data_IF_503171944877
#
_entry.id   IF_503171944877
#
_cell.length_a   1.000
_cell.length_b   1.000
_cell.length_c   1.000
_cell.angle_alpha   90.00
_cell.angle_beta   90.00
_cell.angle_gamma   90.00
#
_symmetry.space_group_name_H-M   'P 1'
#
loop_
_entity.id
_entity.type
_entity.pdbx_description
1 polymer ?
#
# COMPACT_ATOMS: atom_id res chain seq x y z
N UNK A 1 -10.63 -1.26 -10.80
CA UNK A 1 -10.13 0.55 -10.85
C UNK A 1 -9.08 0.75 -11.43
N UNK A 2 -9.19 2.22 -12.10
CA UNK A 2 -7.91 2.37 -12.82
C UNK A 2 -7.32 3.57 -11.93
N UNK A 3 -6.05 3.64 -12.43
CA UNK A 3 -5.19 5.20 -11.90
C UNK A 3 -4.96 5.95 -12.71
N UNK A 4 -5.34 7.50 -12.63
CA UNK A 4 -5.05 8.41 -13.25
C UNK A 4 -3.67 9.83 -12.67
N UNK A 5 -3.14 10.23 -13.73
CA UNK A 5 -2.02 11.16 -12.95
C UNK A 5 -2.93 12.23 -12.22
N UNK A 6 -2.06 12.87 -11.20
CA UNK A 6 -2.23 14.05 -10.57
C UNK A 6 -2.33 15.58 -11.66
N UNK A 7 -1.44 15.47 -12.75
CA UNK A 7 -1.51 16.39 -13.50
C UNK A 7 -2.37 16.19 -15.04
N UNK A 8 -2.50 14.93 -15.09
CA UNK A 8 -3.66 14.83 -16.57
C UNK A 8 -4.58 13.70 -16.45
N UNK A 9 -5.96 13.73 -15.94
CA UNK A 9 -6.95 12.88 -15.79
C UNK A 9 -7.42 12.16 -16.97
N UNK A 10 -6.66 12.45 -18.39
CA UNK A 10 -6.79 11.37 -19.19
C UNK A 10 -6.29 10.17 -19.26
N UNK A 11 -4.74 10.18 -18.29
CA UNK A 11 -4.05 8.64 -18.09
C UNK A 11 -5.07 7.83 -17.37
N UNK A 12 -5.17 6.94 -18.14
CA UNK A 12 -5.76 5.59 -17.16
C UNK A 12 -5.01 4.51 -17.24
N UNK A 13 -4.21 4.23 -16.02
CA UNK A 13 -3.40 2.83 -15.75
C UNK A 13 -3.69 1.45 -15.28
N UNK A 14 -3.19 0.82 -14.92
CA UNK A 14 -3.56 -0.63 -14.49
C UNK A 14 -2.76 -0.07 -12.94
N UNK A 15 -3.29 -0.86 -12.03
CA UNK A 15 -2.34 -0.86 -10.44
C UNK A 15 -1.11 -1.26 -11.09
N UNK A 16 -0.99 -2.56 -11.49
CA UNK A 16 0.51 -3.53 -11.99
C UNK A 16 1.42 -2.40 -12.56
N UNK A 17 0.80 -1.66 -13.36
CA UNK A 17 1.40 -0.63 -14.23
C UNK A 17 2.04 0.52 -13.40
N UNK A 18 1.71 1.23 -12.36
CA UNK A 18 1.68 1.96 -11.45
C UNK A 18 2.76 1.86 -10.48
N UNK A 19 2.42 0.62 -9.98
CA UNK A 19 3.75 0.04 -9.09
C UNK A 19 5.30 -0.04 -10.41
N UNK A 20 5.18 -0.55 -11.28
CA UNK A 20 6.36 -0.79 -12.10
C UNK A 20 6.96 0.73 -12.55
N UNK A 21 6.20 1.00 -13.04
CA UNK A 21 6.79 2.79 -13.10
C UNK A 21 6.79 3.49 -12.25
N UNK A 22 6.09 3.77 -11.13
CA UNK A 22 6.08 4.71 -10.07
C UNK A 22 5.66 6.02 -10.53
N UNK A 23 5.74 6.75 -11.51
CA UNK A 23 5.73 7.82 -11.95
C UNK A 23 5.06 8.01 -13.27
N UNK A 24 3.84 8.55 -13.10
CA UNK A 24 3.38 8.84 -14.77
C UNK A 24 4.41 10.11 -16.01
N UNK A 25 4.56 9.66 -16.89
CA UNK A 25 5.16 10.44 -18.12
C UNK A 25 5.21 12.13 -17.60
N UNK A 26 4.29 12.56 -17.11
CA UNK A 26 3.71 14.20 -17.34
C UNK A 26 4.43 14.49 -15.83
N UNK A 27 5.34 13.74 -15.04
CA UNK A 27 6.16 13.92 -13.71
C UNK A 27 4.81 14.28 -12.46
N UNK A 28 3.25 13.34 -12.75
CA UNK A 28 2.60 13.70 -12.17
C UNK A 28 2.93 12.25 -10.55
N UNK A 29 1.84 12.22 -10.23
CA UNK A 29 1.69 11.03 -9.31
C UNK A 29 0.53 10.19 -9.04
N UNK A 30 0.24 8.86 -9.47
CA UNK A 30 -0.84 8.10 -9.42
C UNK A 30 -1.19 8.05 -8.79
N UNK A 31 -3.00 7.99 -8.80
CA UNK A 31 -3.90 8.36 -7.73
C UNK A 31 -5.05 7.67 -8.19
N UNK A 32 -5.98 7.05 -7.57
CA UNK A 32 -6.91 5.95 -7.73
C UNK A 32 -7.84 7.03 -8.87
N UNK A 33 -8.69 6.60 -9.84
CA UNK A 33 -9.49 7.63 -10.47
C UNK A 33 -10.96 7.60 -9.74
N UNK A 34 -11.52 6.66 -9.27
CA UNK A 34 -12.50 6.93 -8.57
C UNK A 34 -12.39 6.64 -6.98
N UNK A 35 -13.16 7.26 -6.10
CA UNK A 35 -13.68 6.74 -4.73
C UNK A 35 -13.96 5.93 -4.09
N UNK A 36 -13.61 4.56 -3.70
CA UNK A 36 -14.34 3.58 -3.49
C UNK A 36 -15.20 3.84 -1.94
N UNK A 37 -16.13 2.79 -2.01
CA UNK A 37 -16.98 2.96 -0.74
C UNK A 37 -16.51 2.00 -0.01
N UNK A 38 -16.06 2.28 1.54
CA UNK A 38 -15.23 1.56 1.85
C UNK A 38 -16.28 1.07 3.01
N UNK A 39 -17.69 1.47 3.53
CA UNK A 39 -18.25 1.23 4.46
C UNK A 39 -18.66 -0.26 4.53
N UNK A 40 -18.55 -0.97 3.03
CA UNK A 40 -18.96 -2.32 3.19
C UNK A 40 -18.00 -3.73 3.63
N UNK A 41 -16.63 -2.67 3.82
CA UNK A 41 -15.30 -3.38 3.56
C UNK A 41 -15.56 -3.18 5.54
N UNK A 42 -15.34 -2.16 5.91
CA UNK A 42 -15.06 -1.51 7.11
C UNK A 42 -16.51 -2.54 8.42
N UNK A 43 -17.53 -2.75 8.05
CA UNK A 43 -18.57 -3.58 8.86
C UNK A 43 -18.25 -4.51 9.10
N UNK A 44 -17.40 -5.13 8.11
CA UNK A 44 -16.98 -6.54 8.99
C UNK A 44 -15.31 -6.86 9.54
N UNK A 45 -15.05 -5.37 10.02
CA UNK A 45 -14.00 -5.40 10.91
C UNK A 45 -14.63 -5.23 12.22
N UNK A 46 -13.81 -6.46 12.89
CA UNK A 46 -14.07 -5.91 14.56
C UNK A 46 -12.53 -5.82 15.43
N UNK A 47 -12.87 -5.20 16.62
CA UNK A 47 -11.03 -5.53 17.65
C UNK A 47 -10.61 -6.35 17.67
N UNK A 48 -10.79 -7.41 16.85
CA UNK A 48 -9.92 -8.64 16.75
C UNK A 48 -9.32 -8.58 15.70
N UNK A 49 -9.80 -7.73 13.99
CA UNK A 49 -9.22 -7.80 13.09
C UNK A 49 -7.44 -7.68 13.23
N UNK A 50 -7.05 -8.21 12.49
CA UNK A 50 -5.36 -7.88 12.51
C UNK A 50 -5.21 -6.45 11.46
N UNK A 51 -4.38 -5.94 11.61
CA UNK A 51 -3.86 -4.84 10.65
C UNK A 51 -3.41 -5.54 9.69
N UNK A 52 -3.23 -6.42 9.06
CA UNK A 52 -2.77 -7.11 8.16
C UNK A 52 -3.95 -7.35 7.07
N UNK A 53 -5.21 -8.27 7.84
CA UNK A 53 -6.41 -8.23 7.21
C UNK A 53 -7.14 -7.06 6.95
N UNK A 54 -6.67 -6.12 7.82
CA UNK A 54 -7.42 -4.99 7.27
C UNK A 54 -7.38 -4.46 6.37
N UNK A 55 -6.03 -4.19 5.84
CA UNK A 55 -4.65 -3.57 4.89
C UNK A 55 -4.70 -4.59 3.61
N UNK A 56 -4.90 -6.17 3.84
CA UNK A 56 -5.87 -6.75 2.91
C UNK A 56 -6.94 -6.53 2.25
N UNK A 57 -8.05 -6.75 3.05
CA UNK A 57 -9.49 -5.92 2.32
C UNK A 57 -9.76 -4.84 1.79
N UNK A 58 -8.45 -3.55 2.49
CA UNK A 58 -8.60 -2.32 2.03
C UNK A 58 -8.20 -2.62 0.23
N UNK A 59 -6.88 -3.07 0.61
CA UNK A 59 -6.37 -3.36 -1.13
C UNK A 59 -7.15 -3.95 -2.02
N UNK A 60 -8.27 -5.36 -1.54
CA UNK A 60 -8.91 -5.52 -2.69
C UNK A 60 -9.90 -4.70 -2.46
N UNK A 61 -10.58 -3.52 -1.92
CA UNK A 61 -11.41 -2.90 -2.69
C UNK A 61 -10.74 -1.90 -3.77
N UNK A 62 -9.79 -1.36 -3.72
CA UNK A 62 -8.73 -0.87 -4.64
C UNK A 62 -8.64 -1.32 -5.77
N UNK A 63 -8.31 -2.88 -5.66
CA UNK A 63 -7.63 -3.59 -7.20
C UNK A 63 -8.00 -4.93 -7.31
N UNK A 64 -9.39 -5.15 -7.00
CA UNK A 64 -9.95 -6.00 -6.88
C UNK A 64 -10.32 -6.90 -8.63
N UNK A 65 -10.53 -5.77 -9.38
CA UNK A 65 -10.57 -6.22 -10.96
C UNK A 65 -9.10 -6.72 -11.22
N UNK A 66 -8.00 -6.18 -11.22
CA UNK A 66 -6.63 -7.10 -11.50
C UNK A 66 -6.24 -8.15 -10.41
N UNK A 67 -6.52 -8.29 -9.02
CA UNK A 67 -6.30 -8.91 -8.16
C UNK A 67 -7.43 -9.22 -7.50
N UNK A 68 -7.28 -11.03 -7.20
CA UNK A 68 -8.08 -11.93 -6.49
C UNK A 68 -7.88 -10.89 -4.68
N UNK A 69 -9.31 -11.15 -3.83
CA UNK A 69 -9.10 -10.71 -2.64
C UNK A 69 -8.03 -12.01 -2.06
N UNK A 70 -7.68 -12.83 -2.23
CA UNK A 70 -6.53 -13.84 -1.77
C UNK A 70 -4.96 -12.95 -2.01
N UNK A 71 -5.08 -12.44 -2.93
CA UNK A 71 -3.93 -12.19 -3.54
C UNK A 71 -3.62 -11.15 -2.90
N UNK A 72 -4.82 -10.14 -2.80
CA UNK A 72 -4.98 -8.81 -1.45
C UNK A 72 -3.98 -9.11 -0.19
N UNK A 73 -4.78 -10.47 -0.20
CA UNK A 73 -4.51 -10.67 1.74
C UNK A 73 -2.83 -11.44 1.92
N UNK A 74 -2.58 -11.89 0.22
CA UNK A 74 -1.19 -12.29 0.24
C UNK A 74 -0.28 -11.23 0.26
N UNK A 75 -0.70 -9.89 -0.50
CA UNK A 75 0.40 -8.76 -0.72
C UNK A 75 0.51 -8.13 0.98
N UNK A 76 -0.59 -8.11 2.06
CA UNK A 76 -0.59 -7.59 3.24
C UNK A 76 0.56 -8.03 3.91
N UNK A 77 -0.19 -9.41 4.05
CA UNK A 77 0.65 -10.57 4.83
C UNK A 77 1.82 -10.17 5.01
N UNK A 78 2.40 -9.97 3.83
CA UNK A 78 4.10 -10.11 3.79
C UNK A 78 4.35 -8.62 4.20
N UNK A 79 3.93 -7.80 3.11
CA UNK A 79 3.88 -6.55 3.92
C UNK A 79 4.31 -6.00 5.04
N UNK A 80 3.52 -6.44 6.07
CA UNK A 80 2.95 -5.68 7.42
C UNK A 80 3.28 -6.86 8.67
N UNK A 81 4.45 -7.67 8.74
CA UNK A 81 5.30 -8.20 9.82
C UNK A 81 4.79 -7.31 11.11
N UNK A 82 4.56 -6.05 11.37
CA UNK A 82 4.16 -5.07 12.42
C UNK A 82 2.97 -4.03 12.02
N UNK A 83 2.36 -4.03 12.73
CA UNK A 83 1.37 -3.36 12.85
C UNK A 83 1.64 -1.72 13.54
N UNK A 84 0.81 -0.73 13.60
CA UNK A 84 0.76 0.46 14.26
C UNK A 84 -0.11 0.13 15.60
N UNK A 85 0.25 0.72 16.65
CA UNK A 85 -0.34 1.20 17.77
C UNK A 85 -1.47 1.78 18.19
N UNK A 86 -2.05 1.92 18.55
CA UNK A 86 -3.31 3.04 18.79
C UNK A 86 -3.16 2.89 20.89
N UNK A 87 -3.04 4.32 20.87
CA UNK A 87 -2.75 4.73 22.26
C UNK A 87 -3.92 5.35 22.60
N UNK A 88 -4.77 5.10 23.99
CA UNK A 88 -5.67 5.96 23.96
C UNK A 88 -5.11 6.72 25.32
N UNK A 89 -4.90 7.63 24.70
CA UNK A 89 -4.09 9.66 25.74
C UNK A 89 -4.90 9.69 26.82
N UNK A 90 -6.53 10.03 26.72
CA UNK A 90 -7.37 10.66 27.37
C UNK A 90 -8.70 10.00 26.76
N UNK A 91 -9.61 10.23 27.38
CA UNK A 91 -10.67 9.68 27.11
C UNK A 91 -11.75 9.48 25.96
N UNK A 92 -10.96 11.27 24.87
CA UNK A 92 -11.51 11.47 23.82
C UNK A 92 -10.30 11.94 22.91
N UNK A 93 -9.07 11.33 23.12
CA UNK A 93 -7.47 11.61 22.63
C UNK A 93 -6.68 10.30 22.44
N UNK A 94 -6.76 10.08 21.11
CA UNK A 94 -6.27 8.87 20.69
C UNK A 94 -4.90 9.57 19.79
N UNK A 95 -3.72 8.31 19.84
CA UNK A 95 -1.91 8.52 19.05
C UNK A 95 -2.12 7.56 18.69
N UNK A 96 -1.81 7.75 17.44
CA UNK A 96 -1.65 6.58 16.57
C UNK A 96 -0.12 6.42 16.00
N UNK A 97 0.49 5.20 16.80
CA UNK A 97 1.90 5.28 16.51
C UNK A 97 2.50 4.76 15.75
N UNK A 98 3.13 5.01 14.10
CA UNK A 98 3.75 4.46 13.04
C UNK A 98 5.05 3.95 12.90
N UNK A 99 5.97 4.23 13.96
CA UNK A 99 7.37 3.98 14.05
C UNK A 99 7.92 2.64 14.78
N UNK A 100 7.24 1.79 14.52
CA UNK A 100 7.36 0.28 15.33
C UNK A 100 7.50 -1.00 14.27
N UNK A 101 8.04 -0.41 12.72
CA UNK A 101 8.53 -0.89 11.94
C UNK A 101 9.95 -1.42 12.15
N UNK A 102 10.63 -1.52 10.70
CA UNK A 102 11.88 -2.02 10.90
C UNK A 102 12.98 -1.15 11.37
N UNK A 103 12.81 0.50 10.88
CA UNK A 103 13.73 1.38 11.02
C UNK A 103 13.36 2.27 12.03
N UNK A 104 12.09 1.83 12.48
CA UNK A 104 11.45 3.24 13.17
C UNK A 104 10.57 4.91 12.77
N UNK A 105 10.29 4.00 11.34
CA UNK A 105 9.72 5.44 10.30
C UNK A 105 8.57 5.05 10.17
N UNK A 106 7.83 5.67 9.78
CA UNK A 106 6.36 5.72 9.29
C UNK A 106 6.08 5.43 8.03
N UNK A 107 7.40 5.25 6.92
CA UNK A 107 7.31 5.28 5.73
C UNK A 107 7.78 3.94 5.38
N UNK A 108 8.24 2.94 6.94
CA UNK A 108 7.84 1.11 7.04
C UNK A 108 6.63 0.93 6.13
N UNK A 109 5.61 1.13 6.25
CA UNK A 109 4.73 0.91 6.14
C UNK A 109 4.32 0.92 4.43
N UNK A 110 4.84 2.31 4.12
CA UNK A 110 4.54 2.35 2.76
C UNK A 110 5.70 1.63 1.46
N UNK A 111 6.65 1.75 2.44
CA UNK A 111 7.76 0.95 1.37
C UNK A 111 7.41 -0.69 1.33
N UNK A 112 7.61 -1.28 2.34
CA UNK A 112 6.94 -2.55 2.87
C UNK A 112 5.62 -3.19 1.92
N UNK A 113 5.05 -2.55 1.49
CA UNK A 113 3.95 -2.54 0.79
C UNK A 113 3.76 -2.76 -0.24
N UNK A 114 4.70 -1.88 -1.34
CA UNK A 114 5.16 -1.37 -2.51
C UNK A 114 5.97 -2.23 -2.83
N UNK A 115 7.15 -2.81 -2.10
CA UNK A 115 8.21 -3.87 -2.76
C UNK A 115 7.18 -5.11 -2.53
N UNK A 116 5.96 -5.54 -1.71
CA UNK A 116 5.30 -6.58 -1.99
C UNK A 116 4.48 -6.99 -3.07
N UNK A 117 3.66 -5.85 -3.00
CA UNK A 117 3.19 -5.07 -3.70
C UNK A 117 3.85 -5.88 -5.63
N UNK A 118 5.21 -5.31 -5.75
CA UNK A 118 6.04 -5.44 -6.98
C UNK A 118 6.64 -6.72 -7.18
N UNK A 119 6.74 -7.58 -5.57
CA UNK A 119 7.16 -8.62 -5.53
C UNK A 119 6.12 -9.92 -6.52
N UNK A 120 4.47 -9.45 -5.88
CA UNK A 120 4.01 -10.56 -6.10
C UNK A 120 2.81 -10.27 -7.67
N UNK A 121 3.25 -9.03 -8.00
CA UNK A 121 3.58 -8.48 -9.54
C UNK A 121 4.39 -9.39 -10.50
N UNK A 122 5.85 -9.50 -10.14
CA UNK A 122 6.46 -10.18 -10.91
C UNK A 122 6.52 -11.71 -10.70
N UNK A 123 6.42 -12.23 -9.73
CA UNK A 123 5.46 -13.96 -9.30
C UNK A 123 4.99 -14.24 -10.58
N UNK A 124 3.81 -13.25 -10.32
CA UNK A 124 2.42 -13.32 -11.57
C UNK A 124 2.73 -13.56 -12.95
N UNK A 125 3.64 -12.21 -13.35
CA UNK A 125 3.68 -11.73 -14.61
C UNK A 125 4.81 -12.25 -15.37
N UNK A 126 5.75 -12.43 -14.36
CA UNK A 126 7.19 -12.58 -15.05
C UNK A 126 7.75 -11.40 -15.12
N UNK A 127 9.35 -11.56 -14.99
CA UNK A 127 10.26 -10.51 -15.06
C UNK A 127 10.94 -10.19 -14.20
N UNK A 128 11.90 -8.99 -14.18
CA UNK A 128 13.01 -8.93 -13.28
C UNK A 128 12.78 -7.29 -13.02
N UNK A 129 12.90 -6.96 -11.59
CA UNK A 129 13.00 -5.48 -11.25
C UNK A 129 14.24 -5.34 -10.66
N UNK A 130 14.89 -4.48 -10.79
CA UNK A 130 16.14 -3.53 -10.50
C UNK A 130 15.43 -1.93 -9.87
N UNK A 131 15.31 -2.58 -8.05
CA UNK A 131 15.31 -0.97 -7.47
C UNK A 131 16.36 0.04 -7.59
N UNK A 132 16.24 1.00 -7.68
CA UNK A 132 17.21 1.98 -7.49
C UNK A 132 16.74 3.18 -6.42
N UNK A 133 17.19 3.56 -5.42
CA UNK A 133 17.14 4.11 -4.42
C UNK A 133 17.93 4.90 -4.34
N UNK A 134 17.47 6.69 -4.37
CA UNK A 134 18.47 8.24 -4.19
C UNK A 134 17.79 8.63 -3.33
N UNK A 135 18.64 8.62 -2.21
CA UNK A 135 17.64 8.81 -0.91
C UNK A 135 18.34 9.89 -0.12
N UNK A 136 18.13 11.02 0.68
CA UNK A 136 19.16 11.68 1.70
C UNK A 136 18.07 11.19 2.99
N UNK A 137 18.12 10.59 3.77
CA UNK A 137 17.67 10.66 4.66
C UNK A 137 17.54 8.39 5.05
N UNK A 138 16.31 8.37 6.02
CA UNK A 138 16.16 7.18 6.80
C UNK A 138 15.45 6.19 5.74
N UNK A 139 15.09 6.63 4.31
CA UNK A 139 14.80 5.69 3.55
C UNK A 139 15.49 4.67 2.92
N UNK A 140 16.63 4.95 2.86
CA UNK A 140 17.90 4.04 1.89
C UNK A 140 17.74 3.14 3.02
N UNK A 141 17.81 3.47 4.59
CA UNK A 141 18.13 1.94 5.55
C UNK A 141 16.83 1.02 4.99
N UNK A 142 15.97 1.35 4.74
CA UNK A 142 14.30 0.74 4.66
C UNK A 142 14.17 -0.06 3.06
N UNK A 143 15.04 0.02 2.21
CA UNK A 143 15.36 -0.82 1.02
C UNK A 143 16.83 -1.94 1.05
N UNK A 144 17.58 -1.47 2.27
CA UNK A 144 18.77 -2.33 2.02
C UNK A 144 18.35 -3.38 2.87
#
# INVERSE_FOLDING_TARGET
MVFTSTRNKKISESFAHAIKNCMPQDGGLYVPSLTEDLRCWILYMDENTSFSSIAGSLTSAFIREEFSPIICETIATRAFKFSPELKQLDENLFMLELFHGPTGYHKDFGIAFLVSCLETILELQGGTAVLIDVTVGPLGNILS
#
